data_IF_048991735903
#
_entry.id   IF_048991735903
#
_cell.length_a   1.000
_cell.length_b   1.000
_cell.length_c   1.000
_cell.angle_alpha   90.00
_cell.angle_beta   90.00
_cell.angle_gamma   90.00
#
_symmetry.space_group_name_H-M   'P 1'
#
loop_
_entity.id
_entity.type
_entity.pdbx_description
1 polymer ?
#
# COMPACT_ATOMS: atom_id res chain seq x y z
N UNK A 1 -25.40 6.06 -3.20
CA UNK A 1 -24.75 5.64 -1.59
C UNK A 1 -23.22 4.91 -1.75
N UNK A 2 -22.87 4.94 -1.03
CA UNK A 2 -20.89 4.76 -0.97
C UNK A 2 -21.10 3.26 -0.21
N UNK A 3 -19.88 2.46 -0.14
CA UNK A 3 -19.59 1.76 0.48
C UNK A 3 -18.18 1.35 0.87
N UNK A 4 -17.38 1.45 1.99
CA UNK A 4 -16.39 1.32 2.48
C UNK A 4 -16.15 0.19 3.00
N UNK A 5 -14.43 -0.26 2.76
CA UNK A 5 -14.41 -2.07 2.91
C UNK A 5 -13.10 -1.20 4.23
N UNK A 6 -13.09 -2.02 5.13
CA UNK A 6 -11.96 -1.46 5.72
C UNK A 6 -11.34 -3.00 6.51
N UNK A 7 -9.93 -3.09 6.93
CA UNK A 7 -9.51 -4.69 7.58
C UNK A 7 -10.42 -5.87 6.79
N UNK A 8 -10.35 -6.21 5.74
CA UNK A 8 -11.20 -7.07 4.82
C UNK A 8 -12.74 -7.10 5.21
N UNK A 9 -13.29 -6.44 5.64
CA UNK A 9 -15.07 -6.50 6.15
C UNK A 9 -15.58 -4.92 4.96
N UNK A 10 -16.83 -5.17 4.81
CA UNK A 10 -18.06 -4.35 4.28
C UNK A 10 -18.32 -3.28 5.48
N UNK A 11 -18.63 -2.01 5.29
CA UNK A 11 -19.60 -1.23 5.62
C UNK A 11 -20.85 -1.83 5.71
N UNK A 12 -21.29 -2.40 5.26
CA UNK A 12 -22.88 -3.06 4.72
C UNK A 12 -23.19 -4.10 5.64
N UNK A 13 -22.09 -5.03 6.23
CA UNK A 13 -21.97 -6.06 7.04
C UNK A 13 -22.58 -4.95 8.54
N UNK A 14 -22.36 -4.23 8.18
CA UNK A 14 -22.72 -3.18 9.72
C UNK A 14 -24.17 -2.21 9.69
N UNK A 15 -24.52 -2.42 8.14
CA UNK A 15 -25.87 -1.58 8.33
C UNK A 15 -24.76 -0.04 7.87
N UNK A 16 -24.16 0.15 7.80
CA UNK A 16 -23.50 1.54 7.65
C UNK A 16 -23.55 1.66 5.98
N UNK A 17 -24.04 2.86 5.82
CA UNK A 17 -24.16 3.50 4.16
C UNK A 17 -23.22 5.20 4.05
N UNK A 18 -22.42 5.39 3.16
CA UNK A 18 -21.86 6.82 3.25
C UNK A 18 -22.60 7.96 2.28
N UNK A 19 -23.04 8.39 3.05
CA UNK A 19 -23.83 9.72 2.67
C UNK A 19 -23.17 10.56 1.57
N UNK A 20 -22.41 10.64 2.02
CA UNK A 20 -21.35 12.00 0.55
C UNK A 20 -20.38 11.68 0.08
N UNK A 21 -20.10 11.63 -0.91
CA UNK A 21 -18.41 11.33 -1.83
C UNK A 21 -17.34 12.07 -0.67
N UNK A 22 -16.57 11.61 -0.50
CA UNK A 22 -15.30 11.70 0.69
C UNK A 22 -14.90 12.83 -0.61
N UNK A 23 -14.23 13.77 0.21
CA UNK A 23 -13.16 14.99 -0.32
C UNK A 23 -12.16 14.26 -0.72
N UNK A 24 -11.45 14.65 -1.58
CA UNK A 24 -9.86 14.49 -2.60
C UNK A 24 -9.07 15.31 -1.85
N UNK A 25 -8.38 14.76 -0.78
CA UNK A 25 -7.18 15.16 0.09
C UNK A 25 -5.59 14.80 -1.10
N UNK A 26 -4.81 15.64 -1.23
CA UNK A 26 -3.70 15.54 -1.63
C UNK A 26 -2.62 16.09 -0.02
N UNK A 27 -1.47 14.52 -0.22
CA UNK A 27 -0.66 14.55 0.55
C UNK A 27 0.13 15.51 -0.01
N UNK A 28 0.19 16.88 1.83
CA UNK A 28 1.40 17.59 2.06
C UNK A 28 3.09 16.82 2.03
N UNK A 29 3.97 17.40 0.64
CA UNK A 29 5.09 16.94 0.72
C UNK A 29 6.13 17.37 2.03
N UNK A 30 6.66 16.75 2.57
CA UNK A 30 7.25 17.02 3.83
C UNK A 30 8.97 17.95 3.79
N UNK A 31 8.71 19.15 4.04
CA UNK A 31 9.93 19.96 3.79
C UNK A 31 10.44 20.74 4.96
N UNK A 32 11.07 21.32 4.86
CA UNK A 32 11.95 22.53 6.06
C UNK A 32 12.02 23.51 4.77
N UNK A 33 11.62 24.79 5.84
CA UNK A 33 11.97 26.28 5.22
C UNK A 33 13.00 26.95 5.99
N UNK A 34 14.16 26.88 5.74
CA UNK A 34 14.78 27.85 6.38
C UNK A 34 15.28 29.01 5.63
N UNK A 35 15.16 30.17 5.80
CA UNK A 35 15.22 31.57 5.94
C UNK A 35 16.63 32.05 5.89
N UNK A 36 17.77 32.44 5.46
CA UNK A 36 19.15 32.74 5.69
C UNK A 36 19.05 34.23 5.07
N UNK A 37 19.64 35.47 6.26
CA UNK A 37 19.57 36.41 6.42
C UNK A 37 20.78 37.22 5.02
N UNK A 38 19.92 38.32 4.60
CA UNK A 38 20.76 38.63 3.55
C UNK A 38 20.62 37.79 2.10
N UNK A 39 19.97 36.72 1.91
CA UNK A 39 19.43 36.05 1.06
C UNK A 39 18.04 36.31 0.88
N UNK A 40 17.65 36.36 -0.82
CA UNK A 40 16.18 36.49 -1.26
C UNK A 40 15.96 35.41 -1.42
N UNK A 41 14.84 35.00 -1.13
CA UNK A 41 14.12 33.45 -0.60
C UNK A 41 14.51 32.71 0.02
N UNK A 42 14.07 31.43 0.67
CA UNK A 42 14.43 31.04 1.52
C UNK A 42 15.04 29.51 0.82
N UNK A 43 15.27 28.29 1.64
CA UNK A 43 16.17 27.32 1.24
C UNK A 43 15.26 26.28 1.42
N UNK A 44 14.34 25.62 0.43
CA UNK A 44 13.88 24.36 0.39
C UNK A 44 14.56 22.98 1.02
N UNK A 45 14.55 22.22 2.11
CA UNK A 45 15.01 21.26 2.25
C UNK A 45 14.31 19.80 2.41
N UNK A 46 14.03 19.16 1.37
CA UNK A 46 13.11 18.12 1.28
C UNK A 46 13.85 17.02 2.17
N UNK A 47 12.76 16.44 2.52
CA UNK A 47 12.80 15.44 3.74
C UNK A 47 12.32 14.33 2.81
N UNK A 48 12.07 14.32 1.37
CA UNK A 48 12.14 12.72 0.43
C UNK A 48 11.06 11.89 0.98
N UNK A 49 9.90 12.48 1.79
CA UNK A 49 8.49 12.07 2.44
C UNK A 49 7.51 12.58 2.24
N UNK A 50 6.01 12.22 1.88
CA UNK A 50 5.03 13.02 2.04
C UNK A 50 4.14 13.00 3.47
N UNK A 51 3.44 13.93 4.20
CA UNK A 51 2.47 13.54 5.47
C UNK A 51 1.63 12.65 5.24
N UNK A 52 1.54 12.24 5.74
CA UNK A 52 -0.13 11.10 5.97
C UNK A 52 -1.32 12.23 6.11
N UNK A 53 -2.29 11.69 5.78
CA UNK A 53 -3.86 12.51 4.96
C UNK A 53 -4.46 11.94 5.75
N UNK A 54 -5.91 12.63 6.60
CA UNK A 54 -6.95 12.33 7.19
C UNK A 54 -7.77 12.18 5.66
N UNK A 55 -8.30 11.23 5.56
CA UNK A 55 -10.11 10.88 5.11
C UNK A 55 -11.28 10.27 5.72
N UNK A 56 -12.32 11.11 5.80
CA UNK A 56 -13.39 11.16 6.31
C UNK A 56 -14.72 10.65 5.61
N UNK A 57 -15.50 9.97 6.59
CA UNK A 57 -16.20 9.67 5.27
C UNK A 57 -17.90 9.92 6.15
N UNK A 58 -18.88 10.84 6.20
CA UNK A 58 -20.15 10.75 6.43
C UNK A 58 -20.93 9.59 6.21
N UNK A 59 -21.59 8.97 7.09
CA UNK A 59 -21.86 7.89 7.04
C UNK A 59 -23.31 8.09 7.87
N UNK A 60 -24.65 7.26 7.74
CA UNK A 60 -25.91 6.90 8.18
C UNK A 60 -25.56 5.56 8.75
N UNK A 61 -26.22 4.94 9.83
CA UNK A 61 -26.14 4.00 10.14
C UNK A 61 -27.66 3.53 10.36
N UNK A 62 -28.24 2.23 9.58
CA UNK A 62 -29.63 1.90 9.74
C UNK A 62 -29.25 0.90 10.29
N UNK A 63 -30.24 0.60 12.02
CA UNK A 63 -30.49 -0.78 12.14
C UNK A 63 -32.04 -1.15 12.11
N UNK A 64 -32.31 -2.69 12.41
CA UNK A 64 -33.40 -2.54 13.37
C UNK A 64 -34.27 -2.03 14.11
N UNK A 65 -35.37 -1.80 13.98
CA UNK A 65 -36.39 -1.36 15.21
C UNK A 65 -36.13 -1.58 16.91
N UNK A 66 -35.45 -1.12 17.39
CA UNK A 66 -34.90 -1.06 19.04
C UNK A 66 -33.41 -2.02 19.05
N UNK A 67 -32.86 -2.23 17.81
CA UNK A 67 -31.46 -2.52 17.74
C UNK A 67 -30.18 -1.56 17.78
N UNK A 68 -30.64 -0.56 17.34
CA UNK A 68 -29.15 1.00 16.97
C UNK A 68 -28.05 0.57 17.83
N UNK A 69 -28.19 0.44 19.67
CA UNK A 69 -27.24 0.36 19.90
C UNK A 69 -26.18 -0.80 19.92
N UNK A 70 -26.82 -1.92 19.50
CA UNK A 70 -26.32 -3.41 19.27
C UNK A 70 -25.09 -2.89 17.57
N UNK A 71 -26.16 -2.29 16.68
CA UNK A 71 -25.40 -1.80 15.88
C UNK A 71 -24.00 -1.04 15.90
N UNK A 72 -24.45 0.13 16.46
CA UNK A 72 -23.79 1.00 16.94
C UNK A 72 -22.43 0.60 17.62
N UNK A 73 -22.45 -0.51 18.36
CA UNK A 73 -21.19 -1.56 18.92
C UNK A 73 -20.21 -2.35 18.13
N UNK A 74 -21.34 -2.70 16.73
CA UNK A 74 -20.80 -3.66 16.13
C UNK A 74 -20.35 -2.98 15.44
N UNK A 75 -20.51 -1.64 15.06
CA UNK A 75 -19.51 -0.90 14.09
C UNK A 75 -18.18 -0.44 14.99
N UNK A 76 -18.24 -0.13 16.00
CA UNK A 76 -17.12 0.09 17.33
C UNK A 76 -16.01 -1.06 16.83
N UNK A 77 -16.84 -2.06 17.04
CA UNK A 77 -15.53 -3.42 17.43
C UNK A 77 -15.00 -3.57 16.33
N UNK A 78 -16.38 -3.36 14.92
CA UNK A 78 -15.13 -3.26 13.59
C UNK A 78 -14.34 -2.15 13.44
N UNK A 79 -14.33 -1.26 13.14
CA UNK A 79 -13.48 0.03 13.59
C UNK A 79 -12.06 -0.27 14.14
N UNK A 80 -12.37 -0.75 15.40
CA UNK A 80 -10.93 -0.74 16.29
C UNK A 80 -10.45 -2.54 16.46
N UNK A 81 -11.49 -3.13 15.51
CA UNK A 81 -10.34 -4.84 14.86
C UNK A 81 -8.85 -4.95 14.37
N UNK A 82 -8.72 -3.69 14.13
CA UNK A 82 -7.42 -3.54 13.58
C UNK A 82 -6.23 -2.95 14.61
N UNK A 83 -5.40 -3.20 13.69
CA UNK A 83 -3.87 -2.76 14.56
C UNK A 83 -2.90 -2.12 13.77
N UNK A 84 -2.69 -0.96 13.59
CA UNK A 84 -1.79 -0.15 12.69
C UNK A 84 -2.84 0.10 11.56
N UNK A 85 -1.99 0.24 10.61
CA UNK A 85 -2.35 0.10 9.09
C UNK A 85 -2.90 -1.15 8.68
N UNK A 86 -3.91 -0.97 8.72
CA UNK A 86 -4.96 -1.37 7.96
C UNK A 86 -5.60 -1.52 6.20
N UNK A 87 -5.88 -2.03 5.44
CA UNK A 87 -6.39 -2.20 3.98
C UNK A 87 -7.75 -0.94 4.24
N UNK A 88 -7.73 -0.10 3.43
CA UNK A 88 -9.23 1.09 3.46
C UNK A 88 -9.33 1.01 1.41
N UNK A 89 -10.64 0.62 1.35
CA UNK A 89 -10.91 0.55 -0.33
C UNK A 89 -12.38 1.93 0.24
N UNK A 90 -12.83 2.09 -1.08
CA UNK A 90 -14.18 2.96 -1.27
C UNK A 90 -14.47 2.80 -2.68
N UNK A 91 -15.95 2.49 -2.47
CA UNK A 91 -16.63 2.41 -3.89
C UNK A 91 -16.45 3.55 -4.90
N UNK A 92 -15.95 4.52 -4.09
CA UNK A 92 -15.58 6.04 -5.49
C UNK A 92 -14.60 5.72 -5.72
N UNK A 93 -13.54 5.26 -5.86
CA UNK A 93 -12.02 5.19 -6.23
C UNK A 93 -11.83 3.29 -6.38
N UNK A 94 -12.45 2.12 -7.12
CA UNK A 94 -12.35 1.20 -6.88
C UNK A 94 -11.48 0.25 -7.62
N UNK A 95 -10.40 1.35 -8.19
CA UNK A 95 -9.08 0.77 -8.75
C UNK A 95 -7.83 0.87 -8.08
N UNK A 96 -8.20 1.49 -6.63
CA UNK A 96 -7.05 2.03 -5.45
C UNK A 96 -7.40 1.00 -4.27
N UNK A 97 -6.53 1.14 -3.30
CA UNK A 97 -6.78 0.91 -1.85
C UNK A 97 -6.13 2.41 -1.39
N UNK A 98 -5.74 2.37 0.22
CA UNK A 98 -5.20 2.81 0.81
C UNK A 98 -4.60 2.03 2.46
N UNK A 99 -3.71 2.59 2.58
CA UNK A 99 -3.21 1.72 4.17
C UNK A 99 -3.54 3.22 5.14
N UNK A 100 -4.70 2.70 6.11
CA UNK A 100 -5.41 3.58 6.71
C UNK A 100 -5.43 2.87 8.79
N UNK A 101 -5.11 3.97 9.48
CA UNK A 101 -5.71 3.36 10.78
C UNK A 101 -7.12 4.55 11.38
N UNK A 102 -7.98 4.05 12.16
CA UNK A 102 -8.72 4.93 12.69
C UNK A 102 -8.33 6.03 13.52
N UNK A 103 -8.32 7.43 13.51
CA UNK A 103 -7.98 8.27 13.96
C UNK A 103 -8.44 8.70 15.43
N UNK A 104 -9.41 8.56 15.49
CA UNK A 104 -10.15 9.51 16.31
C UNK A 104 -11.73 8.85 16.74
N UNK A 105 -12.20 9.45 18.14
CA UNK A 105 -13.39 8.66 18.79
C UNK A 105 -14.53 8.78 17.72
N UNK A 106 -15.74 8.11 17.01
CA UNK A 106 -16.96 8.49 16.95
C UNK A 106 -17.67 8.73 17.78
N UNK A 107 -18.30 10.19 17.27
CA UNK A 107 -19.43 10.46 18.30
C UNK A 107 -20.59 9.98 17.40
N UNK A 108 -21.61 9.07 17.20
CA UNK A 108 -22.61 8.56 16.90
C UNK A 108 -23.74 9.69 17.52
N UNK A 109 -24.51 10.63 16.73
CA UNK A 109 -25.43 11.47 16.45
C UNK A 109 -27.29 10.52 16.28
N UNK A 110 -27.53 9.47 17.85
CA UNK A 110 -28.63 8.90 17.58
C UNK A 110 -30.45 9.99 17.32
N UNK A 111 -30.77 10.15 15.85
CA UNK A 111 -31.60 10.59 15.28
C UNK A 111 -33.00 10.18 15.83
N UNK A 112 -32.81 8.78 15.21
CA UNK A 112 -34.29 8.04 15.43
C UNK A 112 -33.76 6.85 16.24
N UNK A 113 -34.83 5.58 16.64
CA UNK A 113 -34.46 4.52 17.38
C UNK A 113 -34.03 3.41 16.39
N UNK A 114 -33.81 3.77 15.03
CA UNK A 114 -33.10 2.70 14.09
C UNK A 114 -32.14 3.45 13.07
N UNK A 115 -31.84 4.72 13.29
CA UNK A 115 -30.79 5.62 12.54
C UNK A 115 -30.14 6.57 13.28
N UNK A 116 -28.80 6.57 12.88
CA UNK A 116 -28.14 7.38 13.15
C UNK A 116 -26.96 7.92 12.06
N UNK A 117 -26.35 9.11 12.18
CA UNK A 117 -25.22 9.67 11.45
C UNK A 117 -23.93 9.50 12.76
N UNK A 118 -22.63 9.61 11.85
CA UNK A 118 -21.19 9.72 12.55
C UNK A 118 -20.50 10.24 11.36
N UNK A 119 -19.37 10.44 12.13
CA UNK A 119 -18.03 11.17 10.81
C UNK A 119 -17.56 9.90 11.08
N UNK A 120 -16.71 9.25 10.45
CA UNK A 120 -15.49 8.36 10.59
C UNK A 120 -13.79 8.95 9.87
N UNK A 121 -13.21 9.17 10.81
CA UNK A 121 -11.87 9.59 10.05
C UNK A 121 -10.87 8.56 10.29
N UNK A 122 -10.04 8.77 9.06
CA UNK A 122 -9.24 7.55 9.38
C UNK A 122 -7.96 8.80 9.04
N UNK A 123 -6.67 8.41 9.57
CA UNK A 123 -5.17 8.52 9.32
C UNK A 123 -4.96 7.98 8.10
N UNK A 124 -4.69 8.19 7.05
CA UNK A 124 -3.96 7.35 5.96
C UNK A 124 -2.59 7.76 5.22
N UNK A 125 -2.27 6.86 5.27
CA UNK A 125 -0.46 6.94 4.20
C UNK A 125 -0.95 7.89 3.16
N UNK A 126 -0.02 8.51 2.65
CA UNK A 126 -0.19 9.41 1.67
C UNK A 126 -0.33 8.84 0.32
N UNK A 127 0.37 7.03 0.25
CA UNK A 127 -0.03 6.60 -1.35
C UNK A 127 -1.51 5.99 -1.38
N UNK A 128 -1.80 6.42 -2.55
CA UNK A 128 -2.96 5.61 -2.78
C UNK A 128 -2.38 3.94 -3.90
N UNK A 129 -2.75 3.29 -3.43
CA UNK A 129 -1.56 1.68 -4.37
C UNK A 129 -2.92 1.69 -5.19
N UNK A 130 -2.50 1.40 -6.36
CA UNK A 130 -3.43 0.83 -7.59
C UNK A 130 -3.63 -0.82 -7.37
N UNK A 131 -5.03 -1.05 -7.71
CA UNK A 131 -4.94 -2.84 -7.65
C UNK A 131 -4.22 -3.32 -8.87
N UNK A 132 -4.34 -3.09 -9.26
CA UNK A 132 -3.60 -3.76 -11.08
C UNK A 132 -1.67 -3.96 -10.28
N UNK A 133 -1.51 -3.19 -9.33
CA UNK A 133 0.01 -3.09 -8.72
C UNK A 133 0.19 -4.27 -7.77
N UNK A 134 -0.98 -4.86 -7.76
CA UNK A 134 -0.78 -6.07 -6.81
C UNK A 134 -0.61 -7.68 -7.97
N UNK A 135 -0.71 -7.36 -9.02
CA UNK A 135 -1.22 -8.49 -10.31
C UNK A 135 0.48 -8.91 -10.48
N UNK A 136 0.52 -10.46 -9.99
CA UNK A 136 1.71 -10.95 -10.03
C UNK A 136 2.10 -11.10 -11.94
N UNK A 137 3.68 -10.83 -11.86
CA UNK A 137 3.93 -10.46 -13.60
C UNK A 137 5.35 -11.38 -13.10
N UNK A 138 4.62 -12.55 -14.15
CA UNK A 138 5.63 -13.93 -13.85
C UNK A 138 6.78 -13.97 -15.00
N UNK A 139 7.54 -13.85 -15.46
CA UNK A 139 8.69 -14.11 -16.11
C UNK A 139 9.82 -15.30 -16.02
N UNK A 140 9.78 -16.43 -16.96
CA UNK A 140 10.22 -17.50 -17.09
C UNK A 140 11.53 -17.50 -17.66
N UNK A 141 11.93 -18.21 -17.42
CA UNK A 141 13.69 -18.19 -18.10
C UNK A 141 13.25 -18.29 -19.92
N UNK A 142 12.60 -18.48 -20.83
CA UNK A 142 12.61 -18.88 -22.27
C UNK A 142 12.28 -17.03 -22.56
N UNK A 143 12.49 -16.41 -21.67
CA UNK A 143 12.56 -14.46 -22.08
C UNK A 143 14.06 -14.29 -21.99
N UNK A 144 15.07 -14.95 -23.21
CA UNK A 144 16.60 -14.65 -23.03
C UNK A 144 17.08 -13.36 -23.45
N UNK A 145 15.98 -11.97 -23.45
CA UNK A 145 15.87 -11.17 -23.84
C UNK A 145 15.64 -10.04 -22.25
N UNK A 146 15.48 -10.48 -21.69
CA UNK A 146 14.61 -10.03 -20.13
C UNK A 146 13.08 -9.58 -20.58
N UNK A 147 12.56 -9.47 -20.06
CA UNK A 147 11.30 -9.05 -19.75
C UNK A 147 10.84 -7.07 -19.03
N UNK A 148 10.09 -6.37 -20.27
CA UNK A 148 10.27 -5.03 -19.82
C UNK A 148 8.42 -4.74 -18.90
N UNK A 149 8.74 -4.23 -17.74
CA UNK A 149 7.77 -3.74 -17.03
C UNK A 149 8.07 -2.29 -17.06
N UNK A 150 6.60 -1.84 -17.25
CA UNK A 150 6.24 -0.74 -17.27
C UNK A 150 5.34 -0.05 -16.41
N UNK A 151 6.26 0.92 -15.80
CA UNK A 151 4.94 1.34 -14.63
C UNK A 151 4.58 2.52 -14.74
N UNK A 152 2.82 2.66 -14.64
CA UNK A 152 2.00 3.35 -15.47
C UNK A 152 1.91 4.88 -14.58
N UNK A 153 2.63 4.66 -13.26
CA UNK A 153 2.41 5.75 -12.49
C UNK A 153 3.39 6.93 -12.26
N UNK A 154 3.90 7.90 -12.03
CA UNK A 154 4.94 8.72 -11.31
C UNK A 154 5.84 8.64 -10.54
N UNK A 155 5.17 7.77 -10.09
CA UNK A 155 5.70 7.19 -8.70
C UNK A 155 6.87 5.71 -8.93
N UNK A 156 8.10 5.85 -8.05
CA UNK A 156 9.26 4.78 -8.10
C UNK A 156 8.16 3.43 -6.88
N UNK A 157 7.90 2.94 -7.43
CA UNK A 157 7.86 1.69 -6.44
C UNK A 157 8.70 0.74 -6.01
N UNK A 158 8.38 0.10 -4.62
CA UNK A 158 8.83 -0.64 -4.24
C UNK A 158 8.16 -2.14 -4.14
N UNK A 159 8.63 -3.12 -5.49
CA UNK A 159 8.05 -4.56 -5.44
C UNK A 159 8.45 -5.63 -4.48
N UNK A 160 7.57 -6.48 -4.55
CA UNK A 160 8.13 -7.94 -4.14
C UNK A 160 7.91 -8.67 -5.35
N UNK A 161 9.70 -9.28 -4.85
CA UNK A 161 9.65 -10.24 -5.72
C UNK A 161 10.41 -11.46 -5.09
N UNK A 162 9.46 -12.33 -6.11
CA UNK A 162 9.67 -13.90 -5.74
C UNK A 162 10.44 -14.49 -6.85
N UNK A 163 11.58 -15.20 -6.02
CA UNK A 163 12.22 -16.27 -6.80
C UNK A 163 12.23 -17.37 -6.90
N UNK A 164 11.54 -18.27 -7.82
CA UNK A 164 11.72 -19.69 -7.55
C UNK A 164 13.34 -20.37 -8.51
N UNK A 165 13.61 -21.25 -7.99
CA UNK A 165 15.18 -21.63 -8.01
C UNK A 165 15.70 -22.32 -7.06
N UNK A 166 16.86 -22.66 -7.49
CA UNK A 166 17.62 -23.64 -6.31
C UNK A 166 19.33 -22.96 -6.10
N UNK A 167 20.35 -22.65 -5.25
CA UNK A 167 21.45 -22.46 -5.69
C UNK A 167 21.78 -20.92 -5.73
N UNK A 168 22.75 -20.90 -6.97
CA UNK A 168 23.32 -20.09 -7.28
C UNK A 168 23.15 -18.84 -8.60
N UNK A 169 22.35 -17.86 -8.55
CA UNK A 169 21.85 -17.25 -9.71
C UNK A 169 21.99 -15.78 -9.52
N UNK A 170 21.27 -15.03 -10.59
CA UNK A 170 21.29 -13.64 -10.31
C UNK A 170 19.71 -13.00 -10.84
N UNK A 171 19.80 -11.69 -10.76
CA UNK A 171 18.37 -11.39 -11.40
C UNK A 171 18.94 -9.80 -11.26
N UNK A 172 18.23 -9.48 -12.21
CA UNK A 172 18.75 -8.08 -12.55
C UNK A 172 17.49 -7.40 -12.90
N UNK A 173 17.07 -5.84 -12.09
CA UNK A 173 16.02 -5.20 -12.27
C UNK A 173 16.54 -3.96 -12.79
N UNK A 174 16.48 -3.45 -14.05
CA UNK A 174 16.85 -2.09 -14.10
C UNK A 174 18.52 -2.18 -13.88
N UNK A 175 19.40 -1.15 -13.31
CA UNK A 175 20.24 -1.32 -12.93
C UNK A 175 20.52 -1.67 -11.60
N UNK A 176 20.13 -2.43 -11.00
CA UNK A 176 19.97 -2.93 -9.64
C UNK A 176 20.26 -4.43 -10.29
N UNK A 177 21.15 -5.17 -9.81
CA UNK A 177 21.73 -6.47 -9.53
C UNK A 177 21.74 -7.50 -8.14
N UNK A 178 21.09 -8.31 -8.35
CA UNK A 178 20.83 -9.15 -6.96
C UNK A 178 21.37 -10.51 -7.72
N UNK A 179 22.64 -11.20 -6.77
CA UNK A 179 23.39 -12.44 -6.79
C UNK A 179 22.97 -13.04 -5.53
N UNK A 180 22.64 -14.07 -5.82
CA UNK A 180 22.38 -15.31 -5.08
C UNK A 180 23.29 -16.57 -4.84
N UNK A 181 23.17 -16.66 -3.58
CA UNK A 181 24.17 -17.59 -3.04
C UNK A 181 23.38 -18.43 -2.25
N UNK A 182 22.92 -20.20 -2.48
CA UNK A 182 22.69 -21.11 -1.89
C UNK A 182 21.19 -20.41 -1.66
N UNK A 183 20.25 -20.04 -2.61
CA UNK A 183 18.96 -19.54 -2.22
C UNK A 183 18.49 -20.72 -1.83
N UNK A 184 17.20 -20.51 -1.17
CA UNK A 184 16.24 -21.65 -1.26
C UNK A 184 15.17 -21.56 -2.53
N UNK A 185 14.58 -22.48 -2.04
CA UNK A 185 13.72 -23.05 -3.78
C UNK A 185 12.86 -21.72 -4.05
N UNK A 186 12.04 -21.39 -2.54
CA UNK A 186 11.06 -20.08 -3.13
C UNK A 186 11.89 -19.27 -2.06
N UNK A 187 12.65 -17.70 -2.68
CA UNK A 187 13.21 -16.91 -2.07
C UNK A 187 12.06 -15.33 -2.28
N UNK A 188 11.69 -14.61 -1.29
CA UNK A 188 11.26 -13.37 -1.07
C UNK A 188 11.65 -12.55 -0.91
N UNK A 189 12.44 -11.46 -1.42
CA UNK A 189 12.56 -10.38 -1.54
C UNK A 189 11.42 -9.11 -1.27
N UNK A 190 11.34 -8.59 0.22
CA UNK A 190 10.23 -7.86 0.25
C UNK A 190 10.98 -6.04 0.02
N UNK A 191 11.06 -5.69 -1.27
CA UNK A 191 11.45 -4.08 -1.44
C UNK A 191 11.00 -2.67 -0.15
N UNK A 192 10.11 -3.26 0.00
CA UNK A 192 9.47 -2.63 0.70
C UNK A 192 9.75 -2.35 2.26
N UNK A 193 10.29 -3.49 2.68
CA UNK A 193 10.65 -3.88 4.71
C UNK A 193 12.15 -4.10 4.44
N UNK A 194 12.55 -4.22 3.70
CA UNK A 194 14.14 -4.22 2.62
C UNK A 194 14.44 -5.90 3.58
N UNK A 195 13.86 -6.75 2.87
CA UNK A 195 13.88 -8.16 3.65
C UNK A 195 14.32 -9.37 2.45
N UNK A 196 15.25 -9.89 2.67
CA UNK A 196 14.96 -11.40 1.85
C UNK A 196 14.72 -12.57 3.24
N UNK A 197 13.57 -13.58 2.68
CA UNK A 197 13.14 -14.17 3.45
C UNK A 197 12.59 -15.63 2.78
N UNK A 198 12.09 -16.95 3.36
CA UNK A 198 12.24 -17.85 2.92
C UNK A 198 11.00 -18.71 4.12
N UNK A 199 9.72 -18.40 3.63
CA UNK A 199 8.53 -18.40 4.92
C UNK A 199 8.82 -17.67 6.44
N UNK A 200 9.41 -18.28 7.07
CA UNK A 200 9.12 -17.28 8.20
C UNK A 200 11.12 -17.29 8.64
N UNK A 201 12.20 -17.71 7.41
CA UNK A 201 13.48 -17.67 7.71
C UNK A 201 13.90 -17.01 6.94
N UNK A 202 14.62 -15.94 7.52
CA UNK A 202 15.43 -14.67 7.26
C UNK A 202 16.28 -15.26 6.33
N UNK A 203 16.88 -14.81 5.26
CA UNK A 203 17.39 -15.05 3.85
C UNK A 203 18.11 -14.27 3.49
N UNK A 204 18.59 -12.80 4.37
CA UNK A 204 19.38 -12.08 3.77
C UNK A 204 20.97 -12.05 3.40
N UNK A 205 21.34 -13.22 4.15
CA UNK A 205 22.76 -13.48 3.99
C UNK A 205 23.17 -14.01 2.28
N UNK A 206 21.91 -14.70 1.76
CA UNK A 206 22.13 -15.31 0.58
C UNK A 206 22.07 -14.41 -0.30
N UNK A 207 22.00 -13.85 -0.21
CA UNK A 207 21.46 -12.05 -1.17
C UNK A 207 22.16 -11.13 -1.03
N UNK A 208 22.84 -10.83 -1.81
CA UNK A 208 23.71 -9.66 -2.34
C UNK A 208 23.02 -8.68 -3.46
N UNK A 209 23.42 -7.30 -2.91
CA UNK A 209 22.81 -6.53 -3.72
C UNK A 209 24.05 -5.21 -4.59
N UNK A 210 24.05 -5.39 -5.40
CA UNK A 210 25.13 -4.02 -6.29
C UNK A 210 24.71 -3.27 -5.89
N UNK A 211 23.60 -2.35 -5.24
CA UNK A 211 23.37 -1.13 -5.21
C UNK A 211 22.68 -1.26 -3.83
N UNK A 212 21.50 -0.98 -3.86
CA UNK A 212 20.40 -0.93 -2.72
C UNK A 212 19.41 -1.81 -3.29
N UNK A 213 18.00 -2.19 -2.48
CA UNK A 213 17.28 -2.81 -3.07
C UNK A 213 16.37 -2.41 -4.06
N UNK A 214 15.70 -2.73 -4.86
CA UNK A 214 15.08 -2.40 -6.35
C UNK A 214 13.93 -1.76 -6.20
N UNK A 215 14.27 -0.94 -7.20
CA UNK A 215 12.65 -0.13 -7.03
C UNK A 215 12.49 0.00 -8.58
N UNK A 216 11.37 -0.40 -9.29
CA UNK A 216 10.93 -0.17 -10.39
C UNK A 216 10.28 1.78 -10.78
N UNK A 217 11.64 1.77 -11.18
CA UNK A 217 11.30 3.45 -11.41
C UNK A 217 10.18 3.86 -12.61
N UNK A 218 10.08 5.03 -12.57
CA UNK A 218 9.25 5.59 -13.86
C UNK A 218 9.38 5.11 -15.16
N UNK A 219 8.40 4.85 -16.29
CA UNK A 219 8.75 4.06 -17.54
C UNK A 219 8.82 2.66 -17.15
N UNK A 220 9.57 2.33 -18.19
CA UNK A 220 9.88 0.70 -18.60
C UNK A 220 11.58 0.49 -17.62
N UNK A 221 11.45 -0.74 -17.06
CA UNK A 221 12.35 -1.70 -16.60
C UNK A 221 12.70 -2.99 -16.82
N UNK A 222 13.55 -3.09 -17.55
CA UNK A 222 13.90 -4.29 -17.81
C UNK A 222 14.09 -5.62 -17.16
N UNK A 223 13.49 -6.55 -16.76
CA UNK A 223 14.32 -7.39 -16.00
C UNK A 223 14.64 -8.77 -16.61
N UNK A 224 15.71 -9.39 -15.86
CA UNK A 224 16.66 -10.63 -16.75
C UNK A 224 17.04 -11.38 -15.89
N UNK A 225 17.27 -12.45 -15.96
CA UNK A 225 17.70 -13.58 -14.80
C UNK A 225 18.68 -14.21 -15.32
N UNK A 226 19.46 -15.45 -14.18
CA UNK A 226 20.12 -16.53 -14.60
C UNK A 226 20.76 -17.12 -13.92
N UNK A 227 21.64 -18.37 -14.18
CA UNK A 227 21.81 -19.32 -13.29
C UNK A 227 21.02 -20.36 -12.32
N UNK A 228 20.75 -20.66 -11.70
CA UNK A 228 20.17 -21.62 -10.99
C UNK A 228 18.42 -21.26 -11.17
N UNK A 229 18.36 -19.96 -11.76
CA UNK A 229 16.83 -19.55 -11.45
C UNK A 229 15.82 -19.74 -12.40
N UNK A 230 14.86 -20.43 -12.09
CA UNK A 230 14.08 -20.98 -13.34
C UNK A 230 12.93 -19.98 -13.77
N UNK A 231 12.07 -19.28 -12.21
CA UNK A 231 10.85 -18.09 -12.69
C UNK A 231 11.60 -17.07 -11.38
N UNK A 232 10.94 -15.73 -11.85
CA UNK A 232 10.96 -14.65 -11.31
C UNK A 232 9.26 -13.77 -11.30
N UNK A 233 8.71 -13.84 -10.30
CA UNK A 233 7.75 -13.14 -10.05
C UNK A 233 7.63 -11.76 -9.21
N UNK A 234 7.20 -10.67 -9.85
CA UNK A 234 7.41 -9.26 -9.29
C UNK A 234 5.80 -9.03 -9.28
N UNK A 235 5.81 -8.73 -8.46
CA UNK A 235 4.54 -8.10 -7.29
C UNK A 235 4.87 -5.99 -7.77
N UNK A 236 4.66 -5.73 -8.81
CA UNK A 236 5.01 -3.85 -8.43
C UNK A 236 4.70 -3.40 -7.34
N UNK A 237 3.25 -3.13 -6.52
CA UNK A 237 3.07 -2.26 -5.72
C UNK A 237 3.04 -1.13 -6.65
N UNK A 238 2.27 -0.88 -8.26
CA UNK A 238 1.78 0.86 -8.57
C UNK A 238 1.52 1.69 -7.14
N UNK A 239 1.59 2.54 -6.82
CA UNK A 239 1.17 3.95 -5.96
C UNK A 239 0.92 5.15 -6.97
N UNK A 240 0.08 5.91 -6.14
CA UNK A 240 0.10 7.56 -6.99
C UNK A 240 -0.83 7.86 -5.49
N UNK A 241 -0.62 9.26 -5.74
CA UNK A 241 -0.97 10.32 -4.29
C UNK A 241 -2.43 10.63 -4.66
#
# INVERSE_FOLDING_TARGET
MGVIYYNGKSSEEFGIVVETTPNYEIPERDYEILSIPGRNGDVVIDKGNYKNVERSYNIAIVAEEGHFPFSAFKMANWLHSGFGYCRLEDSYNPEVFMMATLQSSIDIVNLLEQAGRATITFNRKPQRFLKVGEIPIVIESHHAGGYDICNPTMFESKPLIIINGSGNGYVNIGNHRINLTNAANELYIDCEIEEAYAGETNQNSCVNYTNDFPKLPIGVTNVSFGGGIGTVTIIPRWWTI
#
